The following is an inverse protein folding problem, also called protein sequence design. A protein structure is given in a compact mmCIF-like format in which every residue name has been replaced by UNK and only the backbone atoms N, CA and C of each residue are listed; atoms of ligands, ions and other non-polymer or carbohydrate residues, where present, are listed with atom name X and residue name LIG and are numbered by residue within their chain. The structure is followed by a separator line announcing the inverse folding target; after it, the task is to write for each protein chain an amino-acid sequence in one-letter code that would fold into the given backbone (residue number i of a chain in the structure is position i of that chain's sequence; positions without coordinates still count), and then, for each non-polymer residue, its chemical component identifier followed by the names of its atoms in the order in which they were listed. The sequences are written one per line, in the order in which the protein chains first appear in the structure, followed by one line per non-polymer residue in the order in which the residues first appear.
data_IF_772048216494
#
_entry.id   IF_772048216494
#
_cell.length_a   1.000
_cell.length_b   1.000
_cell.length_c   1.000
_cell.angle_alpha   90.00
_cell.angle_beta   90.00
_cell.angle_gamma   90.00
#
_symmetry.space_group_name_H-M   'P 1'
#
loop_
_entity.id
_entity.type
_entity.pdbx_description
1 polymer ?
#
# COMPACT_ATOMS: atom_id res chain seq x y z
N UNK A 1 27.67 -12.21 13.89
CA UNK A 1 27.51 -10.87 12.92
C UNK A 1 27.70 -9.71 13.85
N UNK A 2 29.01 -8.59 13.43
CA UNK A 2 28.82 -7.15 14.85
C UNK A 2 28.08 -6.47 13.70
N UNK A 3 27.56 -5.56 14.79
CA UNK A 3 26.51 -4.19 14.34
C UNK A 3 27.73 -3.17 13.85
N UNK A 4 28.45 -2.71 14.36
CA UNK A 4 29.28 -2.04 14.22
C UNK A 4 30.33 -2.69 12.39
N UNK A 5 30.38 -3.82 12.71
CA UNK A 5 31.02 -4.38 11.33
C UNK A 5 30.23 -4.01 10.02
N UNK A 6 28.95 -3.75 10.42
CA UNK A 6 27.60 -3.45 9.38
C UNK A 6 28.14 -1.98 8.65
N UNK A 7 28.08 -1.76 9.71
CA UNK A 7 27.92 0.08 9.51
C UNK A 7 29.79 0.40 8.61
N UNK A 8 30.63 -0.46 9.52
CA UNK A 8 31.50 -0.41 8.20
C UNK A 8 31.85 -0.46 7.06
N UNK A 9 30.49 -1.65 6.74
CA UNK A 9 30.68 -2.32 5.66
C UNK A 9 29.79 -1.60 4.86
N UNK A 10 28.62 -0.70 5.28
CA UNK A 10 27.93 -0.01 4.35
C UNK A 10 28.72 1.22 4.45
N UNK A 11 29.88 2.03 4.91
CA UNK A 11 30.28 3.14 4.86
C UNK A 11 31.53 2.82 3.69
N UNK A 12 31.75 1.75 3.38
CA UNK A 12 32.77 1.10 2.22
C UNK A 12 32.27 0.93 0.95
N UNK A 13 31.19 0.60 1.17
CA UNK A 13 30.10 0.77 0.36
C UNK A 13 29.91 1.95 -0.82
N UNK A 14 29.10 3.27 0.22
CA UNK A 14 29.19 4.51 0.06
C UNK A 14 30.79 5.24 -0.45
N UNK A 15 31.83 5.12 0.12
CA UNK A 15 32.72 5.76 -0.61
C UNK A 15 33.84 4.72 -1.59
N UNK A 16 33.13 3.98 -1.31
CA UNK A 16 34.01 3.33 -2.82
C UNK A 16 35.20 2.84 -2.56
N UNK A 17 35.58 2.91 -1.31
CA UNK A 17 37.34 2.96 -1.51
C UNK A 17 37.26 2.39 0.38
N UNK A 18 38.19 1.87 0.55
CA UNK A 18 38.37 1.35 2.17
C UNK A 18 39.20 2.71 2.63
N UNK A 19 39.86 3.33 2.04
CA UNK A 19 41.00 4.16 2.53
C UNK A 19 39.71 5.73 3.00
N UNK A 20 39.55 5.93 1.76
CA UNK A 20 38.41 6.64 2.02
C UNK A 20 37.24 6.71 3.17
N UNK A 21 36.79 5.58 3.40
CA UNK A 21 35.93 5.21 4.27
C UNK A 21 36.53 5.31 5.81
N UNK A 22 37.66 4.74 5.89
CA UNK A 22 38.45 5.12 7.15
C UNK A 22 38.42 6.05 7.15
N UNK A 23 39.00 7.59 6.34
CA UNK A 23 39.03 8.80 6.94
C UNK A 23 37.53 9.14 7.48
N UNK A 24 36.84 9.29 6.95
CA UNK A 24 35.23 9.31 7.29
C UNK A 24 35.03 8.80 8.36
N UNK A 25 35.40 7.57 8.82
CA UNK A 25 35.22 6.91 10.09
C UNK A 25 35.98 6.96 10.98
N UNK A 26 37.27 8.22 11.05
CA UNK A 26 38.34 8.49 11.85
C UNK A 26 38.74 6.98 12.49
N UNK A 27 39.09 6.02 11.68
CA UNK A 27 40.08 4.70 11.88
C UNK A 27 40.96 4.47 10.96
N UNK A 28 41.58 3.39 11.60
CA UNK A 28 42.76 3.04 10.64
C UNK A 28 42.25 1.87 10.09
N UNK A 29 42.94 2.36 8.47
CA UNK A 29 42.69 1.30 7.18
C UNK A 29 42.85 -0.11 7.97
N UNK A 30 44.22 -0.59 8.81
CA UNK A 30 44.18 -2.05 8.90
C UNK A 30 43.14 -2.63 9.56
N UNK A 31 42.23 -1.61 10.89
CA UNK A 31 41.74 -2.22 11.65
C UNK A 31 39.73 -2.47 10.49
N UNK A 32 40.07 -1.04 9.74
CA UNK A 32 38.72 -1.68 9.01
C UNK A 32 38.82 -2.38 8.05
N UNK A 33 39.82 -2.58 7.49
CA UNK A 33 39.89 -4.07 6.51
C UNK A 33 39.84 -5.52 6.75
N UNK A 34 40.18 -5.74 8.70
CA UNK A 34 39.63 -6.82 9.20
C UNK A 34 38.53 -7.03 9.41
N UNK A 35 37.87 -5.58 10.06
CA UNK A 35 36.28 -6.21 10.06
C UNK A 35 35.91 -6.28 9.05
N UNK A 36 35.64 -5.92 7.73
CA UNK A 36 34.37 -6.44 6.56
C UNK A 36 35.56 -7.54 6.67
N UNK A 37 36.83 -8.13 6.43
CA UNK A 37 36.57 -9.57 6.13
C UNK A 37 36.48 -10.15 7.32
N UNK A 38 36.21 -10.14 8.57
CA UNK A 38 35.53 -10.84 10.14
C UNK A 38 34.10 -10.90 8.97
N UNK A 39 33.34 -9.62 8.74
CA UNK A 39 32.14 -10.07 8.66
C UNK A 39 32.24 -10.60 7.15
N UNK A 40 32.70 -10.96 6.16
CA UNK A 40 32.97 -11.57 5.46
C UNK A 40 32.66 -13.02 5.74
N UNK A 41 33.24 -13.72 6.85
CA UNK A 41 34.05 -14.76 6.94
C UNK A 41 32.55 -15.00 8.07
N UNK A 42 31.85 -14.41 8.96
CA UNK A 42 30.84 -14.74 9.55
C UNK A 42 29.86 -14.86 9.07
N UNK A 43 28.87 -14.44 7.84
CA UNK A 43 28.25 -14.70 6.97
C UNK A 43 29.14 -15.69 5.94
N UNK A 44 29.99 -16.21 5.54
CA UNK A 44 30.42 -17.19 4.64
C UNK A 44 30.09 -16.68 3.16
N UNK A 45 29.87 -14.85 2.73
CA UNK A 45 29.93 -14.38 1.61
C UNK A 45 31.33 -13.70 1.47
N UNK A 46 31.21 -13.39 -0.17
CA UNK A 46 31.92 -12.18 -0.22
C UNK A 46 31.59 -10.88 -0.26
N UNK A 47 31.39 -9.68 0.20
CA UNK A 47 30.66 -8.28 -0.08
C UNK A 47 31.60 -7.58 -1.07
N UNK A 48 32.84 -7.09 -0.64
CA UNK A 48 33.45 -6.88 -2.42
C UNK A 48 34.41 -7.50 -2.79
N UNK A 49 34.79 -7.03 -3.87
CA UNK A 49 35.57 -7.49 -4.93
C UNK A 49 36.73 -6.36 -5.19
N UNK A 50 38.09 -6.70 -4.84
CA UNK A 50 38.96 -5.61 -5.07
C UNK A 50 39.15 -5.46 -6.63
N UNK A 51 39.11 -4.03 -7.06
CA UNK A 51 39.57 -3.99 -8.76
C UNK A 51 40.57 -2.93 -8.55
N UNK A 52 40.89 -2.57 -9.95
CA UNK A 52 41.73 -1.19 -10.16
C UNK A 52 40.82 0.16 -10.24
N UNK A 53 39.30 -0.16 -9.98
CA UNK A 53 38.23 0.94 -9.67
C UNK A 53 38.35 1.27 -8.48
N UNK A 54 39.09 0.35 -7.45
CA UNK A 54 38.34 0.64 -5.67
C UNK A 54 37.55 -1.02 -5.09
N UNK A 55 36.97 -0.31 -4.39
CA UNK A 55 36.18 -1.19 -3.43
C UNK A 55 35.13 -1.92 -4.74
N UNK A 56 34.29 -2.61 -5.58
CA UNK A 56 33.41 -3.00 -6.10
C UNK A 56 32.22 -3.83 -4.86
N UNK A 57 31.24 -3.86 -5.00
CA UNK A 57 30.04 -4.70 -4.40
C UNK A 57 29.67 -5.62 -5.58
N UNK A 58 30.29 -7.15 -4.84
CA UNK A 58 29.51 -8.55 -5.50
C UNK A 58 27.88 -8.08 -5.75
N UNK A 59 27.54 -9.59 -6.35
CA UNK A 59 25.93 -9.76 -6.31
C UNK A 59 25.20 -9.93 -5.03
N UNK A 60 25.81 -10.57 -3.87
CA UNK A 60 25.47 -10.86 -2.79
C UNK A 60 25.54 -10.08 -1.67
N UNK A 61 27.29 -9.10 -2.05
CA UNK A 61 27.29 -7.89 -1.69
C UNK A 61 25.93 -6.61 -1.46
N UNK A 62 25.30 -6.83 -2.77
CA UNK A 62 24.52 -5.43 -2.79
C UNK A 62 23.09 -5.95 -2.17
N UNK A 63 22.77 -7.71 -1.93
CA UNK A 63 21.92 -7.23 -1.39
C UNK A 63 21.98 -7.74 -0.08
N UNK A 64 23.45 -7.81 0.53
CA UNK A 64 23.49 -7.53 1.87
C UNK A 64 23.17 -6.44 2.58
N UNK A 65 24.19 -5.01 1.70
CA UNK A 65 24.25 -3.76 1.93
C UNK A 65 22.80 -3.32 1.93
N UNK A 66 22.32 -3.69 1.51
CA UNK A 66 20.57 -3.43 1.03
C UNK A 66 19.64 -3.77 2.82
N UNK A 67 20.24 -4.87 3.17
CA UNK A 67 19.44 -5.84 4.24
C UNK A 67 20.40 -4.15 5.36
N UNK A 68 21.65 -4.36 5.21
CA UNK A 68 22.07 -3.76 6.12
C UNK A 68 21.67 -2.21 6.80
N UNK A 69 21.47 -1.70 5.33
CA UNK A 69 20.76 -0.50 5.68
C UNK A 69 19.49 -0.13 6.51
N UNK A 70 18.74 -0.98 6.36
CA UNK A 70 17.53 -0.78 6.75
C UNK A 70 17.93 -1.62 8.16
N UNK A 71 18.75 -2.52 8.53
CA UNK A 71 18.70 -2.93 9.76
C UNK A 71 19.95 -1.74 10.68
N UNK A 72 20.22 -0.89 9.93
CA UNK A 72 20.92 0.33 10.94
C UNK A 72 19.80 1.07 11.16
N UNK A 73 18.83 1.69 10.22
CA UNK A 73 18.04 2.55 10.19
C UNK A 73 17.30 2.46 10.90
N UNK A 74 16.86 0.72 11.19
CA UNK A 74 15.96 0.75 12.98
C UNK A 74 16.83 0.50 13.89
N UNK A 75 17.86 0.53 13.99
CA UNK A 75 18.76 0.90 15.19
C UNK A 75 19.00 2.09 15.77
N UNK A 76 19.26 3.12 14.45
CA UNK A 76 18.95 4.51 14.88
C UNK A 76 17.68 4.81 15.23
N UNK A 77 16.63 4.72 14.50
CA UNK A 77 15.16 4.86 14.86
C UNK A 77 14.99 4.79 16.41
N UNK A 78 15.27 3.16 16.88
CA UNK A 78 15.40 2.78 18.16
C UNK A 78 16.20 3.67 19.32
N UNK A 79 17.32 4.05 18.78
CA UNK A 79 18.38 4.74 19.69
C UNK A 79 17.96 6.85 20.05
N UNK A 80 17.48 6.72 18.44
CA UNK A 80 16.79 8.32 18.68
C UNK A 80 15.58 8.25 19.50
N UNK A 81 14.90 6.94 19.85
CA UNK A 81 13.49 7.07 20.65
C UNK A 81 13.88 6.84 22.09
N UNK A 82 14.93 6.71 22.61
CA UNK A 82 15.48 6.38 23.75
C UNK A 82 16.26 7.28 24.48
N UNK A 83 17.25 7.97 22.87
CA UNK A 83 18.33 9.18 23.45
C UNK A 83 17.80 10.42 23.59
N UNK A 84 16.98 10.60 22.66
CA UNK A 84 16.43 12.11 22.62
C UNK A 84 15.33 12.77 24.04
N UNK A 85 14.82 11.72 24.19
CA UNK A 85 13.71 12.53 25.37
C UNK A 85 12.89 12.94 25.22
N UNK A 86 12.47 13.58 24.13
CA UNK A 86 11.39 13.64 23.37
C UNK A 86 10.36 12.73 22.75
N UNK A 87 9.30 12.29 23.09
CA UNK A 87 8.08 11.47 22.92
C UNK A 87 8.43 10.91 21.53
N UNK A 88 8.85 10.23 21.08
CA UNK A 88 8.89 9.45 19.83
C UNK A 88 8.27 9.55 19.21
N UNK A 89 8.16 10.30 17.65
CA UNK A 89 7.33 10.91 16.88
C UNK A 89 6.20 9.73 16.71
N UNK A 90 4.79 9.84 17.02
CA UNK A 90 3.92 8.66 16.86
C UNK A 90 3.74 8.78 14.98
N UNK A 91 3.79 7.16 14.87
CA UNK A 91 3.91 6.62 13.74
C UNK A 91 1.97 5.80 13.59
N UNK A 92 1.96 6.27 11.96
CA UNK A 92 0.30 5.30 11.95
C UNK A 92 0.68 5.27 10.58
N UNK A 93 0.56 3.82 9.97
CA UNK A 93 0.42 3.43 8.24
C UNK A 93 -0.51 2.35 8.04
N UNK A 94 -1.14 3.05 7.01
CA UNK A 94 -1.82 1.93 5.88
C UNK A 94 -2.53 2.13 4.77
N UNK A 95 -2.21 0.65 3.97
CA UNK A 95 -2.49 0.36 3.10
C UNK A 95 -3.90 -0.22 2.55
N UNK A 96 -4.51 0.86 1.80
CA UNK A 96 -6.03 0.50 1.39
C UNK A 96 -6.36 0.16 0.07
N UNK A 97 -7.58 -0.20 -0.33
CA UNK A 97 -8.17 -0.33 -1.77
C UNK A 97 -8.31 1.48 -2.34
N UNK A 98 -8.70 1.55 -3.38
CA UNK A 98 -9.29 3.09 -3.47
C UNK A 98 -10.43 2.98 -3.28
N UNK A 99 -11.19 3.33 -2.13
CA UNK A 99 -12.49 3.38 -1.83
C UNK A 99 -12.51 4.95 -0.82
N UNK A 100 -13.48 5.69 -1.42
CA UNK A 100 -13.63 6.89 -0.84
C UNK A 100 -14.27 7.09 0.73
N UNK A 101 -15.20 5.92 0.81
CA UNK A 101 -15.89 5.99 2.64
C UNK A 101 -14.56 5.45 3.46
N UNK A 102 -13.34 5.12 2.59
CA UNK A 102 -11.81 5.34 3.63
C UNK A 102 -11.18 6.19 3.67
N UNK A 103 -10.95 6.69 2.69
CA UNK A 103 -10.11 7.86 2.29
C UNK A 103 -10.88 8.97 3.29
N UNK A 104 -12.49 9.00 3.37
CA UNK A 104 -13.24 9.81 4.29
C UNK A 104 -12.92 9.52 5.78
N UNK A 105 -12.85 8.41 6.33
CA UNK A 105 -12.51 7.52 7.66
C UNK A 105 -11.24 8.38 7.82
N UNK A 106 -10.15 7.78 7.19
CA UNK A 106 -8.73 8.79 7.36
C UNK A 106 -8.59 10.24 7.49
N UNK A 107 -9.41 10.70 7.00
CA UNK A 107 -9.57 12.41 6.90
C UNK A 107 -10.10 12.97 8.40
N UNK A 108 -10.83 11.89 8.52
CA UNK A 108 -11.95 12.38 10.01
C UNK A 108 -10.90 11.94 11.10
N UNK A 109 -9.95 10.89 10.73
CA UNK A 109 -8.63 10.35 11.81
C UNK A 109 -8.10 11.34 11.93
N UNK A 110 -7.33 12.08 10.48
CA UNK A 110 -6.32 12.73 10.74
C UNK A 110 -6.70 14.13 11.89
N UNK A 111 -7.90 14.42 12.07
CA UNK A 111 -8.51 15.49 12.74
C UNK A 111 -8.27 15.19 14.31
N UNK A 112 -8.33 13.67 14.52
CA UNK A 112 -7.91 13.26 16.04
C UNK A 112 -6.76 13.41 16.49
N UNK A 113 -5.45 13.26 15.68
CA UNK A 113 -4.16 13.02 15.93
C UNK A 113 -3.27 13.94 17.36
N UNK A 114 -4.46 15.04 17.85
CA UNK A 114 -3.83 15.86 18.59
C UNK A 114 -2.72 16.86 18.14
N UNK A 115 -1.54 17.17 19.12
CA UNK A 115 -0.51 18.19 18.99
C UNK A 115 0.93 17.44 18.91
N UNK A 116 0.38 16.30 19.17
CA UNK A 116 1.90 15.93 19.62
C UNK A 116 2.68 15.58 18.36
N UNK A 117 3.75 15.30 17.72
CA UNK A 117 4.12 15.19 16.79
C UNK A 117 3.96 13.37 16.38
N UNK A 118 3.69 13.47 14.55
CA UNK A 118 3.14 12.25 14.24
C UNK A 118 3.29 12.29 12.32
N UNK A 119 3.68 11.25 12.26
CA UNK A 119 3.64 10.92 10.78
C UNK A 119 2.42 10.01 10.49
N UNK A 120 1.83 10.15 9.47
CA UNK A 120 0.97 9.22 8.63
C UNK A 120 0.84 9.22 7.34
N UNK A 121 0.62 7.86 7.22
CA UNK A 121 1.30 7.64 5.94
C UNK A 121 -0.38 6.82 5.22
N UNK A 122 -0.73 6.72 4.39
CA UNK A 122 -2.21 6.79 3.43
C UNK A 122 -1.62 6.02 2.30
N UNK A 123 -1.68 4.89 1.59
CA UNK A 123 -1.42 4.11 0.31
C UNK A 123 -2.66 3.86 0.03
N UNK A 124 -3.08 4.60 -1.20
CA UNK A 124 -4.03 3.72 -1.93
C UNK A 124 -3.25 2.39 -2.90
N UNK A 125 -3.68 0.88 -2.98
CA UNK A 125 -3.37 0.07 -3.32
C UNK A 125 -3.88 -1.62 -3.88
N UNK A 126 -3.58 -1.96 -4.81
CA UNK A 126 -4.63 -3.36 -4.66
C UNK A 126 -3.92 -4.25 -3.91
N UNK A 127 -4.83 -5.33 -3.23
CA UNK A 127 -4.34 -6.07 -2.12
C UNK A 127 -3.23 -7.40 -2.15
N UNK A 128 -2.97 -7.66 -3.50
CA UNK A 128 -1.39 -8.06 -3.44
C UNK A 128 -0.50 -7.51 -2.51
N UNK A 129 -0.52 -6.01 -3.34
CA UNK A 129 0.31 -5.44 -3.30
C UNK A 129 0.16 -4.68 -1.60
N UNK A 130 -1.06 -4.61 -1.18
CA UNK A 130 -1.22 -4.28 0.79
C UNK A 130 -0.49 -5.62 1.50
N UNK A 131 -0.50 -6.51 1.00
CA UNK A 131 0.12 -7.56 1.84
C UNK A 131 1.67 -7.50 1.90
N UNK A 132 1.71 -7.52 0.60
CA UNK A 132 3.06 -8.20 0.64
C UNK A 132 4.08 -6.03 1.54
N UNK A 133 3.09 -5.17 1.60
CA UNK A 133 3.93 -4.17 2.58
C UNK A 133 3.37 -4.54 3.81
N UNK A 134 2.51 -4.61 4.21
CA UNK A 134 2.27 -5.60 5.59
C UNK A 134 3.18 -6.46 6.01
N UNK A 135 3.80 -7.50 5.17
CA UNK A 135 4.27 -8.35 5.18
C UNK A 135 6.32 -7.93 5.51
N UNK A 136 6.54 -7.13 4.45
CA UNK A 136 7.92 -6.57 4.06
C UNK A 136 8.36 -5.28 4.06
N UNK A 137 6.82 -4.59 4.49
CA UNK A 137 7.46 -2.74 4.97
C UNK A 137 6.90 -2.28 6.22
N UNK A 138 7.31 -1.32 6.73
CA UNK A 138 6.92 -0.33 7.22
C UNK A 138 5.75 0.17 7.80
N UNK A 139 4.44 -0.64 6.52
CA UNK A 139 3.10 -0.24 7.03
C UNK A 139 2.56 -1.95 7.66
N UNK A 140 1.92 -0.92 9.07
CA UNK A 140 0.98 -1.68 10.03
C UNK A 140 -0.08 -2.39 9.50
N UNK A 141 -0.80 -1.57 9.24
CA UNK A 141 -2.57 -1.91 8.66
C UNK A 141 -2.36 -1.84 6.96
N UNK A 142 -3.04 -2.70 6.79
CA UNK A 142 -3.75 -2.82 5.09
C UNK A 142 -5.34 -3.18 5.46
N UNK A 143 -6.18 -2.57 4.57
CA UNK A 143 -7.67 -2.64 4.29
C UNK A 143 -7.34 -3.66 2.79
N UNK A 144 -7.94 -5.11 2.46
CA UNK A 144 -7.75 -5.38 1.40
C UNK A 144 -9.29 -5.95 0.83
N UNK A 145 -9.40 -5.66 -1.17
CA UNK A 145 -10.87 -5.80 -0.89
C UNK A 145 -10.62 -6.92 -2.09
N UNK A 146 -11.42 -7.67 -2.13
CA UNK A 146 -11.67 -9.14 -3.26
C UNK A 146 -13.09 -9.61 -2.97
N UNK A 147 -13.40 -10.27 -4.49
CA UNK A 147 -14.89 -10.79 -4.65
C UNK A 147 -15.08 -11.62 -3.69
N UNK A 148 -16.64 -11.60 -3.22
CA UNK A 148 -16.58 -13.32 -2.05
C UNK A 148 -16.27 -14.38 -2.04
N UNK A 149 -16.05 -14.91 -3.77
CA UNK A 149 -15.92 -16.18 -4.46
C UNK A 149 -14.21 -16.32 -3.90
N UNK A 150 -13.50 -15.48 -3.53
CA UNK A 150 -12.23 -15.36 -3.01
C UNK A 150 -11.90 -15.40 -2.01
N UNK A 151 -12.98 -15.51 -1.03
CA UNK A 151 -13.02 -15.56 0.65
C UNK A 151 -11.87 -16.74 0.65
N UNK A 152 -12.58 -17.74 0.65
CA UNK A 152 -11.65 -18.83 1.01
C UNK A 152 -9.84 -19.16 0.55
N UNK A 153 -9.74 -18.26 -0.64
CA UNK A 153 -8.64 -18.34 -0.80
C UNK A 153 -7.81 -17.42 0.27
N UNK A 154 -8.22 -16.15 0.17
CA UNK A 154 -7.48 -15.20 1.26
C UNK A 154 -7.02 -15.48 2.49
N UNK A 155 -8.65 -15.85 3.20
CA UNK A 155 -8.53 -16.57 4.91
C UNK A 155 -7.28 -17.40 4.66
N UNK A 156 -7.08 -18.31 3.86
CA UNK A 156 -5.84 -19.19 4.04
C UNK A 156 -4.20 -18.53 3.75
N UNK A 157 -4.53 -17.49 3.14
CA UNK A 157 -3.43 -16.31 3.05
C UNK A 157 -2.98 -15.89 4.26
N UNK A 158 -3.75 -15.07 4.72
CA UNK A 158 -4.01 -14.96 5.79
C UNK A 158 -3.11 -15.97 7.49
N UNK A 159 -3.61 -16.62 7.32
CA UNK A 159 -3.01 -17.80 8.07
C UNK A 159 -1.67 -18.16 7.89
N UNK A 160 -1.60 -18.89 6.61
CA UNK A 160 -0.03 -18.72 6.30
C UNK A 160 0.64 -18.06 6.31
N UNK A 161 0.06 -16.40 6.24
CA UNK A 161 1.58 -15.84 6.30
C UNK A 161 1.05 -15.02 7.72
N UNK A 162 0.39 -15.47 9.29
CA UNK A 162 0.95 -14.78 9.98
C UNK A 162 -0.43 -13.93 10.38
N UNK A 163 -1.47 -13.41 9.61
CA UNK A 163 -1.99 -12.42 9.84
C UNK A 163 -3.29 -12.24 9.98
N UNK A 164 -3.27 -11.13 11.23
CA UNK A 164 -5.15 -11.24 12.09
C UNK A 164 -5.68 -10.47 10.89
N UNK A 165 -6.90 -11.02 10.73
CA UNK A 165 -7.79 -9.86 9.83
C UNK A 165 -9.51 -10.33 10.49
N UNK A 166 -9.68 -9.20 10.18
CA UNK A 166 -11.25 -8.85 10.49
C UNK A 166 -12.22 -7.98 9.40
N UNK A 167 -13.39 -8.43 9.10
CA UNK A 167 -14.22 -8.58 8.23
C UNK A 167 -14.62 -6.57 8.54
N UNK A 168 -14.54 -5.99 7.72
CA UNK A 168 -14.79 -4.09 7.67
C UNK A 168 -16.38 -4.15 7.05
N UNK A 169 -16.41 -4.96 5.95
CA UNK A 169 -17.76 -4.23 5.18
C UNK A 169 -18.17 -5.21 3.69
N UNK A 170 -19.35 -5.88 3.72
CA UNK A 170 -19.27 -6.62 2.35
C UNK A 170 -20.42 -5.10 1.80
N UNK A 171 -20.27 -5.24 0.66
CA UNK A 171 -21.24 -4.23 -0.43
C UNK A 171 -21.31 -4.79 -1.93
N UNK A 172 -22.28 -4.51 -2.94
CA UNK A 172 -21.56 -4.52 -4.20
C UNK A 172 -21.50 -3.00 -5.16
N UNK A 173 -20.42 -2.94 -5.67
CA UNK A 173 -19.95 -1.82 -6.49
C UNK A 173 -21.28 -0.95 -7.57
N UNK A 174 -21.47 -0.14 -7.40
CA UNK A 174 -22.44 1.06 -7.83
C UNK A 174 -21.76 1.73 -9.32
N UNK A 175 -22.31 1.76 -9.97
CA UNK A 175 -21.51 2.76 -10.76
C UNK A 175 -21.95 4.18 -10.71
N UNK A 176 -20.75 4.66 -10.73
CA UNK A 176 -20.37 6.50 -10.19
C UNK A 176 -20.29 7.27 -12.14
N UNK A 177 -21.02 8.20 -12.21
CA UNK A 177 -20.88 8.94 -13.28
C UNK A 177 -21.03 10.41 -13.08
N UNK A 178 -20.97 11.29 -13.97
CA UNK A 178 -21.24 12.55 -14.14
C UNK A 178 -22.84 12.79 -13.48
N UNK A 179 -23.51 14.15 -13.48
CA UNK A 179 -24.80 14.42 -13.42
C UNK A 179 -25.10 14.42 -14.89
N UNK A 180 -24.53 14.75 -15.47
CA UNK A 180 -25.16 15.26 -16.79
C UNK A 180 -25.15 13.92 -18.05
N UNK A 181 -24.61 12.93 -17.32
CA UNK A 181 -24.60 11.37 -18.04
C UNK A 181 -25.66 11.31 -18.45
N UNK A 182 -26.16 11.08 -19.69
CA UNK A 182 -27.92 10.52 -20.17
C UNK A 182 -27.52 9.02 -19.01
N UNK A 183 -26.33 8.20 -18.80
CA UNK A 183 -26.85 7.18 -17.81
C UNK A 183 -27.95 7.58 -16.51
N UNK A 184 -27.31 8.56 -16.15
CA UNK A 184 -28.18 9.04 -15.22
C UNK A 184 -29.29 9.21 -14.72
N UNK A 185 -30.40 9.16 -16.15
CA UNK A 185 -31.96 9.57 -16.07
C UNK A 185 -32.22 8.30 -16.40
N UNK A 186 -31.44 6.91 -16.66
CA UNK A 186 -32.14 5.69 -16.49
C UNK A 186 -32.81 5.06 -15.44
N UNK A 187 -33.82 4.66 -15.03
CA UNK A 187 -34.28 4.25 -14.04
C UNK A 187 -33.43 2.61 -13.31
N UNK A 188 -33.96 1.96 -14.42
CA UNK A 188 -33.16 0.63 -13.78
C UNK A 188 -31.90 0.49 -14.84
N UNK A 189 -30.65 0.74 -14.36
CA UNK A 189 -29.69 0.51 -15.28
C UNK A 189 -29.10 -1.04 -15.21
N UNK A 190 -28.73 -1.38 -16.35
CA UNK A 190 -28.39 -2.94 -16.83
C UNK A 190 -27.20 -2.91 -17.68
N UNK A 191 -26.66 -4.03 -17.57
CA UNK A 191 -25.26 -4.41 -18.42
C UNK A 191 -25.77 -3.84 -20.21
N UNK A 192 -26.81 -3.82 -20.71
CA UNK A 192 -26.96 -3.47 -21.64
C UNK A 192 -26.60 -2.21 -22.42
N UNK A 193 -27.21 -1.00 -21.09
CA UNK A 193 -27.28 -0.17 -21.63
C UNK A 193 -25.69 0.76 -21.12
N UNK A 194 -24.68 -0.07 -20.70
CA UNK A 194 -23.02 0.39 -20.52
C UNK A 194 -22.40 0.46 -21.84
N UNK A 195 -22.76 -0.17 -22.43
CA UNK A 195 -21.69 -0.73 -24.10
C UNK A 195 -22.12 0.42 -25.32
N UNK A 196 -22.67 1.55 -25.15
CA UNK A 196 -22.07 3.09 -25.86
C UNK A 196 -21.03 3.50 -24.58
N UNK A 197 -21.10 3.30 -23.55
CA UNK A 197 -20.02 4.66 -22.65
C UNK A 197 -18.88 4.10 -22.61
N UNK A 198 -18.07 4.92 -22.23
CA UNK A 198 -16.64 4.54 -22.08
C UNK A 198 -16.29 4.20 -20.30
N UNK A 199 -16.03 3.10 -20.04
CA UNK A 199 -15.44 2.48 -18.52
C UNK A 199 -13.86 3.02 -18.44
N UNK A 200 -13.97 4.03 -17.13
CA UNK A 200 -13.03 3.92 -16.13
C UNK A 200 -12.19 2.92 -15.50
N UNK A 201 -11.60 2.41 -15.44
CA UNK A 201 -10.73 0.86 -14.57
C UNK A 201 -9.62 1.64 -14.18
N UNK A 202 -9.42 0.32 -13.31
CA UNK A 202 -7.87 0.45 -12.69
C UNK A 202 -6.80 0.08 -13.51
N UNK A 203 -5.60 0.48 -13.82
CA UNK A 203 -4.91 -0.28 -14.71
C UNK A 203 -4.21 -1.26 -13.93
N UNK A 204 -4.16 -1.67 -12.84
CA UNK A 204 -3.52 -2.57 -11.41
C UNK A 204 -4.56 -3.16 -11.22
N UNK A 205 -5.35 -3.91 -11.71
CA UNK A 205 -6.79 -4.91 -10.64
C UNK A 205 -5.76 -6.00 -10.41
N UNK A 206 -6.52 -7.12 -8.84
CA UNK A 206 -5.42 -8.09 -8.78
C UNK A 206 -6.57 -9.26 -8.51
N UNK A 207 -6.67 -10.10 -9.24
CA UNK A 207 -6.93 -11.40 -8.79
C UNK A 207 -6.72 -12.53 -8.71
N UNK A 208 -6.67 -13.57 -7.27
CA UNK A 208 -5.87 -14.70 -7.13
C UNK A 208 -5.85 -15.35 -8.50
N UNK A 209 -4.21 -16.33 -8.48
CA UNK A 209 -4.39 -17.40 -9.12
C UNK A 209 -4.28 -16.40 -10.75
N UNK A 210 -4.77 -15.63 -11.01
CA UNK A 210 -5.29 -15.18 -12.47
C UNK A 210 -3.76 -14.36 -12.73
N UNK A 211 -2.94 -14.51 -14.05
CA UNK A 211 -1.91 -13.45 -14.93
C UNK A 211 -2.87 -11.97 -15.38
N UNK A 212 -2.38 -10.90 -15.46
CA UNK A 212 -2.87 -9.51 -15.64
C UNK A 212 -3.95 -9.85 -16.65
N UNK A 213 -3.85 -10.13 -17.80
CA UNK A 213 -4.69 -10.60 -18.94
C UNK A 213 -5.47 -11.25 -18.32
N UNK A 214 -5.98 -12.82 -17.98
CA UNK A 214 -6.83 -12.66 -17.44
C UNK A 214 -7.70 -12.66 -16.85
N UNK A 215 -7.27 -11.33 -15.38
CA UNK A 215 -7.96 -10.72 -14.43
C UNK A 215 -8.81 -9.31 -15.80
N UNK A 216 -8.38 -9.10 -16.36
CA UNK A 216 -8.86 -8.18 -17.31
C UNK A 216 -10.02 -8.61 -17.70
N UNK A 217 -10.02 -9.79 -18.29
CA UNK A 217 -11.53 -10.97 -18.48
C UNK A 217 -12.45 -10.89 -17.72
N UNK A 218 -11.93 -10.89 -16.30
CA UNK A 218 -12.73 -11.48 -15.33
C UNK A 218 -13.58 -10.22 -14.73
N UNK A 219 -12.59 -9.51 -14.28
CA UNK A 219 -12.81 -8.32 -13.38
C UNK A 219 -13.14 -7.37 -14.49
N UNK A 220 -13.59 -6.95 -15.63
CA UNK A 220 -13.59 -6.03 -16.56
C UNK A 220 -14.31 -6.76 -18.35
N UNK A 221 -15.75 -7.23 -17.65
CA UNK A 221 -15.67 -8.23 -19.22
C UNK A 221 -16.32 -7.71 -19.67
N UNK A 222 -15.88 -8.24 -21.21
CA UNK A 222 -15.82 -8.40 -22.86
C UNK A 222 -17.26 -7.19 -23.63
N UNK A 223 -18.57 -7.10 -23.02
CA UNK A 223 -19.18 -6.76 -23.10
C UNK A 223 -19.18 -4.75 -23.39
N UNK A 224 -17.84 -4.12 -23.09
CA UNK A 224 -17.76 -2.54 -22.72
C UNK A 224 -16.45 -3.14 -23.59
N UNK A 225 -16.27 -1.99 -25.18
CA UNK A 225 -15.46 -1.70 -26.05
C UNK A 225 -14.53 -0.73 -26.14
N UNK A 226 -14.69 -0.20 -24.93
CA UNK A 226 -14.07 1.27 -24.81
C UNK A 226 -13.67 1.39 -23.44
N UNK A 227 -12.39 1.80 -23.04
CA UNK A 227 -11.94 1.51 -21.44
C UNK A 227 -10.85 3.08 -21.76
N UNK A 228 -10.78 3.87 -20.45
CA UNK A 228 -9.53 4.72 -19.52
C UNK A 228 -9.19 4.09 -18.96
N UNK A 229 -7.67 3.63 -18.60
CA UNK A 229 -6.99 2.94 -17.25
C UNK A 229 -6.66 3.77 -16.72
N UNK A 230 -7.09 4.22 -15.55
CA UNK A 230 -6.01 4.88 -14.68
C UNK A 230 -5.59 4.31 -13.77
N UNK A 231 -3.95 5.08 -13.06
CA UNK A 231 -3.65 4.62 -11.77
C UNK A 231 -4.04 5.45 -10.41
N UNK A 232 -3.89 6.26 -10.29
CA UNK A 232 -4.35 7.30 -9.47
C UNK A 232 -5.92 7.94 -9.59
N UNK A 233 -6.32 7.39 -8.55
CA UNK A 233 -8.13 7.91 -7.62
C UNK A 233 -8.28 9.49 -8.30
N UNK A 234 -7.34 10.50 -7.94
CA UNK A 234 -7.50 11.68 -8.51
C UNK A 234 -8.01 11.82 -9.60
N UNK A 235 -7.82 11.59 -10.38
CA UNK A 235 -7.89 11.50 -12.19
C UNK A 235 -9.40 11.04 -12.55
N UNK A 236 -9.91 10.26 -11.75
CA UNK A 236 -10.96 9.19 -12.07
C UNK A 236 -12.35 10.44 -11.87
N UNK A 237 -12.20 11.31 -10.66
CA UNK A 237 -13.37 12.50 -10.83
C UNK A 237 -13.47 13.35 -11.68
N UNK A 238 -12.38 14.14 -12.11
CA UNK A 238 -11.92 14.87 -13.36
C UNK A 238 -12.52 14.02 -14.30
N UNK A 239 -12.44 13.10 -14.81
CA UNK A 239 -12.56 12.50 -16.17
C UNK A 239 -14.37 12.26 -16.30
N UNK A 240 -15.02 11.59 -14.95
CA UNK A 240 -16.37 11.87 -14.75
C UNK A 240 -16.80 12.62 -14.84
N UNK A 241 -16.46 13.89 -14.29
CA UNK A 241 -17.13 15.38 -13.88
C UNK A 241 -17.18 15.79 -15.51
N UNK A 242 -15.98 15.79 -16.34
CA UNK A 242 -16.01 16.63 -17.76
C UNK A 242 -16.86 15.43 -19.19
N UNK A 243 -16.75 14.32 -19.14
CA UNK A 243 -17.10 13.49 -20.14
C UNK A 243 -18.29 12.84 -19.59
N UNK A 244 -19.53 13.42 -20.16
CA UNK A 244 -20.41 12.44 -19.63
C UNK A 244 -20.85 11.16 -20.45
N UNK A 245 -20.28 11.15 -21.54
CA UNK A 245 -20.29 9.61 -21.61
C UNK A 245 -19.09 8.61 -21.10
N UNK A 246 -18.65 8.93 -19.49
CA UNK A 246 -18.11 7.96 -18.97
C UNK A 246 -18.55 7.56 -17.60
N UNK A 247 -18.36 6.18 -16.99
CA UNK A 247 -18.83 5.86 -16.02
C UNK A 247 -17.94 4.46 -15.44
N UNK A 248 -17.77 4.54 -14.58
CA UNK A 248 -16.95 3.67 -13.38
C UNK A 248 -17.48 2.79 -12.22
N UNK A 249 -17.45 1.68 -11.86
CA UNK A 249 -17.64 0.31 -10.91
C UNK A 249 -16.89 1.07 -9.77
N UNK A 250 -17.57 1.62 -8.48
CA UNK A 250 -16.88 2.18 -7.18
C UNK A 250 -17.53 1.52 -6.39
N UNK A 251 -16.98 1.07 -4.74
CA UNK A 251 -17.91 1.19 -3.50
C UNK A 251 -18.37 2.14 -3.49
N UNK A 252 -19.72 2.29 -2.49
CA UNK A 252 -20.23 3.54 -2.69
C UNK A 252 -19.80 4.52 -1.92
N UNK A 253 -20.17 5.98 -2.61
CA UNK A 253 -19.59 6.90 -2.49
C UNK A 253 -20.52 8.12 -1.89
N UNK A 254 -19.53 8.75 -0.58
CA UNK A 254 -20.01 9.66 0.24
C UNK A 254 -20.84 10.55 -0.73
N UNK A 255 -21.81 11.61 0.03
CA UNK A 255 -22.67 12.48 -0.87
C UNK A 255 -21.83 13.79 -0.64
N UNK A 256 -20.91 14.06 0.13
CA UNK A 256 -20.36 15.73 -0.28
C UNK A 256 -19.55 14.77 -1.12
N UNK A 257 -19.03 13.91 -1.67
CA UNK A 257 -17.94 13.90 -2.41
C UNK A 257 -18.79 13.64 -4.05
N UNK A 258 -19.85 13.63 -4.17
CA UNK A 258 -20.73 13.61 -4.86
C UNK A 258 -20.93 14.85 -5.65
N UNK A 259 -21.62 15.78 -4.66
CA UNK A 259 -22.09 17.34 -4.84
C UNK A 259 -20.52 17.87 -4.95
N UNK A 260 -19.45 17.68 -4.31
CA UNK A 260 -18.27 18.26 -5.18
C UNK A 260 -17.92 18.08 -6.36
N UNK A 261 -17.91 17.10 -6.66
CA UNK A 261 -17.80 16.62 -8.27
C UNK A 261 -18.99 16.70 -9.14
N UNK A 262 -19.80 17.15 -8.80
CA UNK A 262 -21.25 16.92 -9.48
C UNK A 262 -21.81 15.94 -10.60
N UNK A 263 -21.43 14.78 -9.11
CA UNK A 263 -21.20 12.97 -9.91
C UNK A 263 -22.57 12.61 -9.28
N UNK A 264 -22.95 11.28 -9.72
CA UNK A 264 -23.96 10.59 -9.13
C UNK A 264 -23.60 8.93 -9.30
N UNK A 265 -23.92 8.30 -8.26
CA UNK A 265 -24.16 7.09 -7.83
C UNK A 265 -25.76 6.06 -8.27
N UNK A 266 -25.56 5.34 -9.06
CA UNK A 266 -26.56 4.16 -9.31
C UNK A 266 -26.44 2.56 -8.83
N UNK A 267 -27.23 2.20 -8.55
CA UNK A 267 -27.28 0.63 -8.71
C UNK A 267 -27.47 -0.14 -10.35
N UNK A 268 -26.45 -0.99 -10.75
CA UNK A 268 -26.72 -2.01 -11.69
C UNK A 268 -27.41 -3.00 -11.59
N UNK A 269 -28.95 -3.41 -11.87
CA UNK A 269 -29.82 -4.49 -11.47
C UNK A 269 -28.96 -5.85 -11.41
N UNK A 270 -28.21 -5.88 -13.05
CA UNK A 270 -27.74 -7.59 -13.17
C UNK A 270 -25.97 -7.27 -12.43
N UNK A 271 -25.77 -6.72 -11.21
CA UNK A 271 -24.59 -6.81 -10.52
C UNK A 271 -24.83 -7.54 -9.06
N UNK A 272 -25.01 -8.90 -9.33
CA UNK A 272 -25.03 -9.56 -8.23
C UNK A 272 -23.33 -9.69 -7.50
N UNK A 273 -22.51 -9.33 -7.79
CA UNK A 273 -21.26 -9.81 -7.76
C UNK A 273 -20.72 -8.97 -6.28
N UNK A 274 -20.61 -9.33 -5.10
CA UNK A 274 -20.32 -8.87 -3.53
C UNK A 274 -18.82 -9.16 -3.55
N UNK A 275 -18.42 -7.77 -2.60
CA UNK A 275 -17.05 -7.54 -2.60
C UNK A 275 -16.70 -7.40 -1.09
N UNK A 276 -15.62 -7.91 -0.56
CA UNK A 276 -15.34 -7.41 0.99
C UNK A 276 -14.21 -6.95 1.47
N UNK A 277 -14.26 -5.70 1.94
CA UNK A 277 -13.52 -4.99 2.35
C UNK A 277 -12.87 -5.92 3.57
N UNK A 278 -11.36 -6.15 4.17
CA UNK A 278 -10.85 -6.68 4.90
C UNK A 278 -9.68 -6.15 5.76
N UNK A 279 -9.92 -5.29 6.87
CA UNK A 279 -8.64 -5.35 7.71
C UNK A 279 -7.51 -6.32 8.13
N UNK A 280 -6.43 -5.91 7.95
CA UNK A 280 -5.14 -7.09 8.02
C UNK A 280 -4.15 -6.59 9.10
N UNK A 281 -3.55 -7.30 9.98
CA UNK A 281 -1.86 -6.58 10.11
C UNK A 281 -1.63 -7.98 10.64
N UNK A 282 -0.22 -7.78 11.06
CA UNK A 282 0.71 -8.80 11.48
C UNK A 282 0.06 -9.80 13.11
N UNK A 283 0.00 -10.79 13.14
CA UNK A 283 -0.56 -11.66 14.10
C UNK A 283 0.19 -11.06 15.95
N UNK A 284 1.78 -10.65 15.36
CA UNK A 284 2.13 -10.17 16.47
C UNK A 284 2.21 -8.96 16.28
N UNK A 285 1.56 -7.90 16.24
CA UNK A 285 1.25 -6.30 16.12
C UNK A 285 0.27 -6.52 16.95
N UNK A 286 0.89 -5.22 17.82
CA UNK A 286 -0.11 -4.99 19.18
C UNK A 286 -0.62 -3.75 18.64
N UNK A 287 -1.69 -3.33 18.36
CA UNK A 287 -2.43 -2.06 18.12
C UNK A 287 -2.84 -1.16 18.75
N UNK A 288 -1.82 0.06 18.24
CA UNK A 288 -1.88 1.53 18.94
C UNK A 288 -2.23 2.27 19.17
N UNK A 289 -2.66 3.50 20.45
CA UNK A 289 -4.19 4.34 20.41
C UNK A 289 -4.50 4.61 18.73
N UNK A 290 -3.51 5.03 18.05
CA UNK A 290 -3.65 5.63 16.75
C UNK A 290 -4.29 4.84 15.48
N UNK A 291 -4.11 3.49 15.78
CA UNK A 291 -4.54 2.62 14.67
C UNK A 291 -6.02 2.06 15.26
N UNK A 292 -6.45 2.14 16.46
CA UNK A 292 -7.68 2.10 17.27
C UNK A 292 -8.69 3.11 17.00
N UNK A 293 -7.97 4.79 16.84
CA UNK A 293 -8.57 5.57 16.44
C UNK A 293 -9.17 5.65 15.01
N UNK A 294 -7.89 5.12 14.33
CA UNK A 294 -8.41 4.69 12.86
C UNK A 294 -9.30 4.06 12.72
N UNK A 295 -9.41 3.10 13.27
CA UNK A 295 -10.67 1.67 12.76
C UNK A 295 -11.58 2.14 13.29
N UNK A 296 -11.95 3.38 14.15
CA UNK A 296 -13.17 3.85 15.28
C UNK A 296 -13.71 4.47 13.96
N UNK A 297 -13.05 5.31 13.15
CA UNK A 297 -13.46 6.03 12.15
C UNK A 297 -14.01 5.48 10.44
N UNK A 298 -13.36 4.77 10.29
CA UNK A 298 -13.45 3.16 9.60
C UNK A 298 -14.67 2.84 10.16
N UNK A 299 -14.61 2.62 11.33
CA UNK A 299 -16.38 1.74 11.07
C UNK A 299 -17.18 2.68 10.82
N UNK A 300 -17.33 4.00 12.06
CA UNK A 300 -18.12 5.23 11.52
C UNK A 300 -18.44 5.46 9.83
N UNK A 301 -17.69 5.58 9.05
CA UNK A 301 -17.76 5.50 7.60
C UNK A 301 -18.28 4.39 6.92
N UNK A 302 -17.98 3.08 7.17
CA UNK A 302 -18.89 1.86 6.69
C UNK A 302 -20.12 2.03 6.97
N UNK A 303 -20.52 2.41 8.23
CA UNK A 303 -22.04 2.66 8.72
C UNK A 303 -23.04 3.61 7.84
N UNK A 304 -22.42 4.68 7.38
CA UNK A 304 -22.70 5.90 7.29
C UNK A 304 -22.93 5.90 5.72
N UNK A 305 -21.93 5.03 4.71
CA UNK A 305 -21.48 4.99 3.47
C UNK A 305 -21.79 3.79 2.71
N UNK A 306 -22.00 2.90 3.25
CA UNK A 306 -21.64 1.58 2.80
C UNK A 306 -22.94 0.54 3.76
N UNK A 307 -23.98 0.93 2.91
CA UNK A 307 -25.71 -0.27 3.66
C UNK A 307 -25.59 -1.47 2.74
#
# INVERSE_FOLDING_TARGET
MNILHMKYAVEVANAGSINKASEVLLIAQPNLSRSIKELEADLGITIFDRSAKGMVLTAEGERFIGYAKKILAQIDEVETMYKSGIPGKRQFSVCVPRASYVAEAFAQFSKCIGDAPAELFYKETNSKRAIDKILHSDYRLGIIRYAENYDKYFKTVFEEKGLNYELVTEFHYVLLMGKDSPLSTIEELRYPDLRPYIEIAHADPFVPSLALAEVKKEELPDNINRRIFVFERASQYELLSKNPDTFMWVSPVPDALLERYGLVQKICKDNQKIYKDVLIYKRDYHLTELDNLFITELCKAKRQYVK
#
